data_IF_293735534406
#
_entry.id   IF_293735534406
#
_cell.length_a   1.000
_cell.length_b   1.000
_cell.length_c   1.000
_cell.angle_alpha   90.00
_cell.angle_beta   90.00
_cell.angle_gamma   90.00
#
_symmetry.space_group_name_H-M   'P 1'
#
loop_
_entity.id
_entity.type
_entity.pdbx_description
1 polymer ?
#
# COMPACT_ATOMS: atom_id res chain seq x y z
N UNK A 1 -18.06 -21.50 4.16
CA UNK A 1 -17.58 -19.93 4.21
C UNK A 1 -18.73 -19.19 2.96
N UNK A 2 -19.17 -18.35 3.70
CA UNK A 2 -19.62 -17.62 2.64
C UNK A 2 -19.17 -17.07 1.51
N UNK A 3 -18.91 -16.98 0.26
CA UNK A 3 -17.75 -16.42 -0.74
C UNK A 3 -17.43 -14.82 0.07
N UNK A 4 -18.87 -14.04 0.13
CA UNK A 4 -18.43 -12.66 0.99
C UNK A 4 -17.22 -12.41 1.65
N UNK A 5 -17.12 -13.58 2.96
CA UNK A 5 -16.51 -13.92 4.09
C UNK A 5 -14.97 -14.41 3.15
N UNK A 6 -14.92 -15.13 2.51
CA UNK A 6 -13.55 -15.81 1.61
C UNK A 6 -13.19 -14.29 0.95
N UNK A 7 -13.86 -13.19 0.20
CA UNK A 7 -13.17 -12.09 -0.46
C UNK A 7 -13.15 -11.18 0.59
N UNK A 8 -13.55 -10.91 2.09
CA UNK A 8 -13.25 -9.98 2.59
C UNK A 8 -12.06 -10.19 3.38
N UNK A 9 -11.88 -11.87 3.53
CA UNK A 9 -10.44 -12.34 4.21
C UNK A 9 -9.47 -12.01 3.19
N UNK A 10 -9.49 -11.91 2.09
CA UNK A 10 -8.35 -12.28 0.86
C UNK A 10 -7.67 -10.64 0.84
N UNK A 11 -9.12 -9.65 0.99
CA UNK A 11 -8.94 -8.34 1.06
C UNK A 11 -8.33 -7.65 1.83
N UNK A 12 -8.61 -8.53 3.19
CA UNK A 12 -7.71 -7.65 4.79
C UNK A 12 -6.57 -8.37 4.29
N UNK A 13 -6.12 -9.15 4.36
CA UNK A 13 -4.33 -10.07 3.69
C UNK A 13 -3.93 -9.01 2.68
N UNK A 14 -4.69 -8.78 1.54
CA UNK A 14 -3.72 -7.81 0.87
C UNK A 14 -3.76 -6.15 1.10
N UNK A 15 -4.26 -6.11 1.55
CA UNK A 15 -4.43 -4.44 2.24
C UNK A 15 -3.17 -4.70 3.13
N UNK A 16 -3.24 -5.82 4.09
CA UNK A 16 -1.82 -5.96 5.51
C UNK A 16 -0.78 -6.11 5.03
N UNK A 17 -0.58 -7.23 3.89
CA UNK A 17 0.37 -7.01 3.45
C UNK A 17 1.08 -5.58 2.41
N UNK A 18 0.36 -4.96 1.42
CA UNK A 18 0.74 -3.83 1.10
C UNK A 18 1.40 -2.65 2.00
N UNK A 19 0.36 -2.23 2.86
CA UNK A 19 0.19 -1.28 3.95
C UNK A 19 1.36 -1.68 5.34
N UNK A 20 2.12 -2.93 5.02
CA UNK A 20 3.49 -3.11 5.99
C UNK A 20 4.23 -3.51 5.37
N UNK A 21 4.22 -4.38 3.86
CA UNK A 21 5.50 -4.65 3.37
C UNK A 21 5.99 -3.80 2.16
N UNK A 22 4.83 -3.09 1.59
CA UNK A 22 5.14 -2.51 0.20
C UNK A 22 4.77 -1.01 0.13
N UNK A 23 5.21 -0.17 0.92
CA UNK A 23 4.64 1.33 1.74
C UNK A 23 5.27 2.14 0.14
N UNK A 24 4.87 2.97 -0.14
CA UNK A 24 5.44 3.81 -1.33
C UNK A 24 6.00 5.03 -0.38
N UNK A 25 7.23 5.15 -0.66
CA UNK A 25 8.06 6.01 0.41
C UNK A 25 9.21 6.69 -0.69
N UNK A 26 9.30 8.41 -0.65
CA UNK A 26 10.20 9.06 -1.13
C UNK A 26 11.86 8.60 -0.08
N UNK A 27 12.98 7.98 -1.05
CA UNK A 27 14.08 8.07 0.00
C UNK A 27 14.14 9.80 -0.59
N UNK A 28 14.41 10.47 1.05
CA UNK A 28 15.43 11.69 0.85
C UNK A 28 16.11 11.94 1.72
N UNK A 29 17.32 13.29 1.14
CA UNK A 29 18.44 12.81 1.67
C UNK A 29 18.30 14.75 1.51
N UNK A 30 19.22 15.63 2.58
CA UNK A 30 19.74 16.84 3.03
C UNK A 30 19.53 17.33 4.31
N UNK A 31 19.86 18.39 4.31
CA UNK A 31 19.80 19.24 5.57
C UNK A 31 18.92 20.43 5.91
N UNK A 32 17.96 21.06 6.64
CA UNK A 32 17.56 21.84 6.67
C UNK A 32 16.11 22.18 5.73
N UNK A 33 15.95 23.00 4.80
CA UNK A 33 14.96 22.91 3.70
C UNK A 33 15.49 22.92 2.47
N UNK A 34 16.33 22.12 2.04
CA UNK A 34 17.05 21.59 1.05
C UNK A 34 16.99 20.29 0.98
N UNK A 35 15.86 19.60 0.99
CA UNK A 35 15.36 18.67 0.80
C UNK A 35 15.68 18.22 -0.58
N UNK A 36 16.24 16.76 -1.19
CA UNK A 36 16.12 16.39 -2.01
C UNK A 36 15.54 14.87 -2.32
N UNK A 37 14.51 14.52 -3.10
CA UNK A 37 14.34 13.13 -3.64
C UNK A 37 15.02 12.56 -4.14
N UNK A 38 15.91 11.47 -3.87
CA UNK A 38 16.89 10.65 -4.69
C UNK A 38 16.01 9.65 -5.22
N UNK A 39 14.71 9.09 -5.03
CA UNK A 39 14.27 7.47 -5.31
C UNK A 39 12.75 7.33 -5.01
N UNK A 40 11.90 7.47 -5.30
CA UNK A 40 10.69 6.51 -5.10
C UNK A 40 10.70 5.40 -5.30
N UNK A 41 10.62 3.98 -3.86
CA UNK A 41 10.44 3.14 -4.11
C UNK A 41 9.48 2.38 -2.85
N UNK A 42 8.89 1.70 -2.98
CA UNK A 42 7.95 0.61 -1.42
C UNK A 42 8.99 0.09 -1.02
N UNK A 43 8.84 0.02 -0.15
CA UNK A 43 9.68 -0.38 1.57
C UNK A 43 8.63 -0.83 2.68
N UNK A 44 9.11 -1.65 3.60
CA UNK A 44 8.16 -1.91 4.83
C UNK A 44 8.18 -0.58 5.92
N UNK A 45 7.44 -0.89 6.34
CA UNK A 45 7.02 0.56 7.06
C UNK A 45 7.97 0.88 8.21
N UNK A 46 8.26 -0.16 9.04
CA UNK A 46 9.79 0.15 9.71
C UNK A 46 10.89 0.68 9.04
N UNK A 47 10.92 0.78 8.10
CA UNK A 47 11.94 2.09 7.28
C UNK A 47 11.98 3.04 7.70
N UNK A 48 10.53 3.68 7.76
CA UNK A 48 10.17 4.94 7.97
C UNK A 48 10.65 5.26 8.99
N UNK A 49 10.92 4.57 10.45
CA UNK A 49 11.57 4.90 11.62
C UNK A 49 13.21 4.86 11.71
N UNK A 50 13.48 3.81 10.49
CA UNK A 50 14.88 2.98 10.66
C UNK A 50 15.57 4.81 9.70
N UNK A 51 16.46 5.40 10.75
CA UNK A 51 17.35 6.70 10.47
C UNK A 51 18.56 5.97 10.39
N UNK A 52 19.24 5.12 10.18
CA UNK A 52 20.51 4.12 9.60
C UNK A 52 21.53 4.22 8.89
N UNK A 53 20.99 4.95 7.80
CA UNK A 53 21.29 5.22 6.36
C UNK A 53 21.93 6.10 6.18
N UNK A 54 22.92 6.21 6.33
CA UNK A 54 24.24 7.37 6.53
C UNK A 54 24.28 7.32 4.47
N UNK A 55 23.96 8.24 3.77
CA UNK A 55 24.27 8.68 2.37
C UNK A 55 25.35 9.93 2.24
N UNK A 56 26.49 9.99 1.51
CA UNK A 56 27.14 11.42 1.46
C UNK A 56 27.20 12.11 3.21
N UNK A 57 27.23 11.63 4.09
CA UNK A 57 27.49 12.00 5.72
C UNK A 57 26.19 12.89 6.03
N UNK A 58 24.83 12.63 5.12
CA UNK A 58 23.80 12.93 6.07
C UNK A 58 22.65 11.67 6.19
N UNK A 59 22.30 11.52 7.24
CA UNK A 59 20.93 10.73 7.42
C UNK A 59 19.89 10.71 6.25
N UNK A 60 20.08 9.54 5.10
CA UNK A 60 18.84 9.54 4.20
C UNK A 60 17.77 9.12 5.22
N UNK A 61 16.54 9.45 4.99
CA UNK A 61 15.19 9.05 5.37
C UNK A 61 14.35 8.81 4.52
N UNK A 62 13.49 7.55 5.00
CA UNK A 62 12.13 7.64 3.90
C UNK A 62 10.99 8.03 4.53
N UNK A 63 10.38 9.51 3.54
CA UNK A 63 9.07 9.91 3.86
C UNK A 63 8.03 9.32 3.21
N UNK A 64 6.73 8.62 3.78
CA UNK A 64 5.97 8.27 3.27
C UNK A 64 4.84 9.18 2.52
N UNK A 65 4.92 8.88 1.01
CA UNK A 65 4.00 9.23 0.17
C UNK A 65 2.18 8.87 0.34
N UNK A 66 1.77 9.95 1.13
CA UNK A 66 0.51 9.61 1.93
C UNK A 66 -0.80 9.59 0.87
N UNK A 67 -0.73 10.47 -0.29
CA UNK A 67 -1.38 10.37 -1.60
C UNK A 67 -1.29 8.86 -2.23
N UNK A 68 -0.06 8.32 -2.58
CA UNK A 68 -0.08 7.25 -3.19
C UNK A 68 -0.66 5.99 -2.22
N UNK A 69 -0.52 5.51 -1.02
CA UNK A 69 -0.52 5.26 -0.04
C UNK A 69 -2.36 5.25 -0.52
N UNK A 70 -3.29 5.75 -0.42
CA UNK A 70 -4.70 6.14 -0.33
C UNK A 70 -5.09 5.77 -1.56
N UNK A 71 -4.57 5.93 -3.23
CA UNK A 71 -4.82 6.01 -4.31
C UNK A 71 -4.68 4.13 -4.25
N UNK A 72 -3.20 3.73 -3.88
CA UNK A 72 -3.72 2.15 -4.03
C UNK A 72 -4.47 1.31 -3.16
N UNK A 73 -4.75 2.13 -1.70
CA UNK A 73 -6.08 1.15 -1.25
C UNK A 73 -7.40 1.19 -2.01
N UNK A 74 -7.52 2.81 -2.60
CA UNK A 74 -8.75 2.72 -3.49
C UNK A 74 -9.11 2.13 -4.65
N UNK A 75 -7.97 1.96 -5.24
CA UNK A 75 -7.58 0.98 -6.16
C UNK A 75 -7.80 -0.20 -6.16
N UNK A 76 -7.47 -1.03 -4.99
CA UNK A 76 -7.87 -2.49 -4.48
C UNK A 76 -9.15 -2.81 -4.15
N UNK A 77 -9.29 -1.29 -3.57
CA UNK A 77 -10.65 -1.66 -2.37
C UNK A 77 -12.14 -1.60 -4.42
N UNK A 78 -11.66 -0.77 -4.82
CA UNK A 78 -12.60 -0.91 -6.31
C UNK A 78 -12.74 -2.02 -7.40
N UNK A 79 -11.15 -2.69 -6.53
CA UNK A 79 -11.32 -3.94 -7.81
C UNK A 79 -11.84 -5.20 -6.77
N UNK A 80 -11.64 -5.09 -5.24
CA UNK A 80 -12.85 -6.28 -5.11
C UNK A 80 -13.87 -5.86 -4.73
N UNK A 81 -14.92 -4.74 -5.11
CA UNK A 81 -15.84 -4.32 -5.67
C UNK A 81 -16.40 -4.53 -6.73
N UNK A 82 -15.77 -4.73 -7.68
CA UNK A 82 -16.16 -5.51 -9.15
C UNK A 82 -16.05 -6.96 -9.04
N UNK A 83 -15.21 -7.58 -8.41
CA UNK A 83 -14.95 -9.16 -8.23
C UNK A 83 -16.21 -9.76 -7.23
N UNK A 84 -16.37 -8.69 -6.34
CA UNK A 84 -17.54 -9.24 -5.51
C UNK A 84 -18.77 -8.69 -6.44
N UNK A 85 -19.01 -7.64 -7.26
CA UNK A 85 -20.51 -7.89 -8.25
C UNK A 85 -20.67 -8.89 -9.00
N UNK A 86 -18.94 -9.20 -10.03
CA UNK A 86 -19.52 -10.20 -10.74
C UNK A 86 -19.98 -11.97 -9.71
N UNK A 87 -18.85 -12.06 -8.76
CA UNK A 87 -19.63 -13.35 -7.89
C UNK A 87 -21.18 -13.40 -7.72
N UNK A 88 -21.45 -12.05 -6.90
CA UNK A 88 -23.20 -11.91 -6.16
C UNK A 88 -23.96 -11.98 -7.97
N UNK A 89 -23.53 -11.84 -9.20
CA UNK A 89 -24.32 -11.85 -9.85
C UNK A 89 -24.23 -13.32 -10.71
N UNK A 90 -23.27 -13.98 -10.53
CA UNK A 90 -23.37 -15.62 -10.48
C UNK A 90 -24.17 -16.56 -9.86
N UNK A 91 -24.18 -15.60 -8.41
CA UNK A 91 -24.66 -16.78 -7.43
C UNK A 91 -26.53 -16.28 -7.49
N UNK A 92 -26.82 -15.23 -8.12
CA UNK A 92 -28.03 -14.95 -8.02
C UNK A 92 -28.37 -16.00 -9.64
N UNK A 93 -28.29 -15.88 -10.56
CA UNK A 93 -28.28 -16.54 -11.85
C UNK A 93 -28.20 -17.91 -11.63
N UNK A 94 -27.61 -18.57 -10.41
CA UNK A 94 -28.02 -20.18 -10.80
C UNK A 94 -29.44 -20.72 -9.34
N UNK A 95 -29.91 -19.57 -8.80
CA UNK A 95 -31.15 -19.57 -8.16
C UNK A 95 -32.44 -19.41 -8.87
N UNK A 96 -32.97 -19.45 -10.50
CA UNK A 96 -33.45 -19.00 -11.37
C UNK A 96 -33.66 -20.02 -12.03
#
# INVERSE_FOLDING_TARGET
MTVKKVLFAIYTVIIGILGVFFVPCNLVYGYGGKLEIISAEFVPIWKLIDKTQLINGNYARYELILSRVLYTFAIIALIMFLVYLVFDKTDNRKNI
#
